data_IF_820045045569
#
_entry.id   IF_820045045569
#
_cell.length_a   1.000
_cell.length_b   1.000
_cell.length_c   1.000
_cell.angle_alpha   90.00
_cell.angle_beta   90.00
_cell.angle_gamma   90.00
#
_symmetry.space_group_name_H-M   'P 1'
#
loop_
_entity.id
_entity.type
_entity.pdbx_description
1 polymer ?
#
# COMPACT_ATOMS: atom_id res chain seq x y z
N UNK A 1 -61.87 4.89 18.28
CA UNK A 1 -60.42 4.00 18.37
C UNK A 1 -59.45 3.98 17.08
N UNK A 2 -59.06 5.32 16.81
CA UNK A 2 -58.28 5.61 15.41
C UNK A 2 -56.40 4.93 16.12
N UNK A 3 -56.00 4.09 15.62
CA UNK A 3 -54.46 3.92 16.03
C UNK A 3 -54.13 4.32 15.18
N UNK A 4 -53.07 5.54 16.09
CA UNK A 4 -52.12 6.70 14.65
C UNK A 4 -50.98 5.35 14.89
N UNK A 5 -50.66 5.03 13.71
CA UNK A 5 -49.42 4.48 13.42
C UNK A 5 -48.47 6.06 12.93
N UNK A 6 -47.84 6.07 13.96
CA UNK A 6 -46.32 6.66 13.31
C UNK A 6 -45.38 5.77 12.95
N UNK A 7 -45.19 5.86 11.52
CA UNK A 7 -44.22 5.49 10.80
C UNK A 7 -43.17 6.76 11.18
N UNK A 8 -42.48 5.82 12.14
CA UNK A 8 -40.59 6.18 12.19
C UNK A 8 -39.86 5.88 10.81
N UNK A 9 -39.82 7.68 10.09
CA UNK A 9 -38.68 7.41 9.36
C UNK A 9 -37.25 7.44 8.97
N UNK A 10 -36.62 6.00 9.72
CA UNK A 10 -35.15 6.14 10.09
C UNK A 10 -34.82 6.35 8.68
N UNK A 11 -33.86 7.46 8.22
CA UNK A 11 -32.92 8.07 7.52
C UNK A 11 -31.67 7.07 8.12
N UNK A 12 -31.33 6.16 7.08
CA UNK A 12 -30.25 5.46 7.20
C UNK A 12 -29.51 6.61 6.59
N UNK A 13 -28.27 7.35 7.13
CA UNK A 13 -27.39 7.87 6.19
C UNK A 13 -26.08 6.62 5.96
N UNK A 14 -26.43 5.99 5.29
CA UNK A 14 -25.19 5.07 4.84
C UNK A 14 -24.05 6.46 4.25
N UNK A 15 -22.89 5.97 4.24
CA UNK A 15 -21.96 6.95 3.79
C UNK A 15 -21.70 6.42 2.50
N UNK A 16 -21.87 7.50 1.70
CA UNK A 16 -21.98 8.06 0.24
C UNK A 16 -20.23 7.30 -0.38
N UNK A 17 -20.14 6.13 -0.82
CA UNK A 17 -18.92 5.76 -1.21
C UNK A 17 -19.15 6.57 -2.89
N UNK A 18 -17.97 7.29 -3.01
CA UNK A 18 -17.32 7.52 -4.27
C UNK A 18 -16.30 6.72 -4.93
N UNK A 19 -16.76 6.57 -6.33
CA UNK A 19 -15.92 5.73 -7.26
C UNK A 19 -15.14 7.04 -7.95
N UNK A 20 -13.87 6.23 -7.81
CA UNK A 20 -12.65 6.96 -9.02
C UNK A 20 -12.82 6.58 -10.18
N UNK A 21 -12.93 7.96 -11.27
CA UNK A 21 -13.20 7.59 -12.72
C UNK A 21 -11.67 6.54 -13.19
N UNK A 22 -12.06 5.07 -13.96
CA UNK A 22 -10.92 4.56 -14.62
C UNK A 22 -9.82 5.16 -15.05
N UNK A 23 -10.11 6.47 -15.85
CA UNK A 23 -9.21 7.73 -16.56
C UNK A 23 -9.31 8.24 -15.79
N UNK A 24 -7.98 8.75 -15.08
CA UNK A 24 -7.99 10.23 -14.73
C UNK A 24 -7.02 11.00 -15.43
N UNK A 25 -7.58 12.17 -16.16
CA UNK A 25 -6.45 12.70 -16.76
C UNK A 25 -5.82 13.73 -15.83
N UNK A 26 -4.18 12.96 -16.03
CA UNK A 26 -3.45 13.35 -14.97
C UNK A 26 -2.41 14.47 -15.49
N UNK A 27 -2.76 15.70 -16.76
CA UNK A 27 -2.97 16.21 -17.07
C UNK A 27 -3.25 17.88 -15.94
N UNK A 28 -4.80 17.19 -15.84
CA UNK A 28 -5.45 18.30 -14.65
C UNK A 28 -4.71 18.41 -13.41
N UNK A 29 -3.98 19.60 -12.79
CA UNK A 29 -3.73 19.74 -11.28
C UNK A 29 -4.77 19.55 -10.67
N UNK A 30 -4.45 18.93 -9.45
CA UNK A 30 -5.12 18.81 -8.42
C UNK A 30 -5.57 20.61 -8.07
N UNK A 31 -6.43 20.21 -7.24
CA UNK A 31 -6.81 21.70 -6.14
C UNK A 31 -6.53 21.60 -5.16
N UNK A 32 -5.61 22.41 -4.40
CA UNK A 32 -5.09 23.04 -2.76
C UNK A 32 -5.77 22.86 -1.80
N UNK A 33 -7.44 22.99 -2.15
CA UNK A 33 -8.41 23.02 -0.96
C UNK A 33 -8.33 21.17 -0.36
N UNK A 34 -7.98 21.71 1.36
CA UNK A 34 -7.94 20.62 1.68
C UNK A 34 -9.37 20.27 2.12
N UNK A 35 -9.52 18.94 1.88
CA UNK A 35 -10.98 18.75 1.98
C UNK A 35 -10.84 16.90 2.11
N UNK A 36 -10.43 16.60 3.43
CA UNK A 36 -10.04 15.12 3.52
C UNK A 36 -11.09 13.82 3.35
N UNK A 37 -10.42 12.97 2.41
CA UNK A 37 -11.55 11.95 1.98
C UNK A 37 -10.39 10.46 2.37
N UNK A 38 -10.91 9.67 2.87
CA UNK A 38 -10.76 8.12 3.27
C UNK A 38 -10.56 7.23 1.95
N UNK A 39 -9.25 6.87 1.38
CA UNK A 39 -9.40 6.16 0.24
C UNK A 39 -9.55 4.70 0.63
N UNK A 40 -9.85 4.05 -0.55
CA UNK A 40 -10.11 2.73 -0.51
C UNK A 40 -9.83 1.74 -1.42
N UNK A 41 -9.69 0.72 -1.37
CA UNK A 41 -9.20 -0.29 -2.25
C UNK A 41 -10.35 -1.02 -3.37
N UNK A 42 -10.19 -1.57 -4.24
CA UNK A 42 -11.09 -3.07 -5.05
C UNK A 42 -11.59 -3.77 -3.81
N UNK A 43 -10.71 -4.13 -3.13
CA UNK A 43 -11.29 -4.98 -2.00
C UNK A 43 -11.92 -4.49 -0.87
N UNK A 44 -11.72 -3.34 -0.85
CA UNK A 44 -12.57 -2.34 0.18
C UNK A 44 -11.81 -2.16 1.71
N UNK A 45 -10.52 -2.57 1.14
CA UNK A 45 -9.17 -1.83 2.53
C UNK A 45 -9.40 -0.95 2.35
N UNK A 46 -8.80 -0.24 3.73
CA UNK A 46 -8.56 1.19 4.19
C UNK A 46 -7.15 1.05 3.47
N UNK A 47 -6.96 2.31 3.14
CA UNK A 47 -5.61 2.91 2.37
C UNK A 47 -4.99 3.63 3.13
N UNK A 48 -6.06 4.94 3.31
CA UNK A 48 -5.75 6.16 4.17
C UNK A 48 -6.56 7.18 3.90
N UNK A 49 -6.12 8.17 4.73
CA UNK A 49 -6.23 9.70 4.87
C UNK A 49 -5.76 10.70 3.56
N UNK A 50 -6.80 11.21 2.92
CA UNK A 50 -5.85 11.56 1.74
C UNK A 50 -6.27 13.28 1.64
N UNK A 51 -5.21 14.11 1.01
CA UNK A 51 -5.78 15.50 1.08
C UNK A 51 -6.94 15.66 0.66
N UNK A 52 -7.42 16.14 -0.44
CA UNK A 52 -8.71 15.87 -0.77
C UNK A 52 -9.39 14.85 -2.01
N UNK A 53 -10.26 14.43 -2.52
CA UNK A 53 -11.00 13.45 -3.51
C UNK A 53 -9.86 13.37 -5.36
N UNK A 54 -9.50 14.10 -5.51
CA UNK A 54 -8.43 14.45 -6.67
C UNK A 54 -7.67 13.32 -6.34
N UNK A 55 -6.74 13.87 -4.87
CA UNK A 55 -5.63 12.97 -4.91
C UNK A 55 -5.36 11.70 -4.30
N UNK A 56 -6.86 11.44 -3.67
CA UNK A 56 -7.54 10.17 -3.53
C UNK A 56 -7.83 9.44 -4.58
N UNK A 57 -8.36 9.93 -5.69
CA UNK A 57 -8.33 8.73 -7.01
C UNK A 57 -6.95 8.66 -7.71
N UNK A 58 -6.15 9.65 -7.59
CA UNK A 58 -4.64 9.61 -8.06
C UNK A 58 -3.87 8.18 -7.18
N UNK A 59 -4.21 8.32 -5.92
CA UNK A 59 -3.89 7.60 -5.47
C UNK A 59 -3.15 6.12 -5.68
N UNK A 60 -1.93 5.50 -5.88
CA UNK A 60 -2.16 4.36 -6.13
C UNK A 60 -3.28 3.32 -5.80
N UNK A 61 -3.63 1.95 -5.82
CA UNK A 61 -4.89 1.09 -5.44
C UNK A 61 -6.33 1.60 -4.96
N UNK A 62 -5.98 3.34 -4.73
CA UNK A 62 -7.66 3.46 -4.43
C UNK A 62 -8.14 3.38 -5.29
N UNK A 63 -9.61 3.10 -5.25
CA UNK A 63 -10.86 2.96 -6.41
C UNK A 63 -11.91 3.66 -6.04
N UNK A 64 -12.19 3.56 -4.50
CA UNK A 64 -13.26 4.56 -4.60
C UNK A 64 -13.41 5.54 -2.75
N UNK A 65 -13.59 6.33 -2.61
CA UNK A 65 -13.26 7.26 -1.29
C UNK A 65 -14.58 7.41 -0.50
N UNK A 66 -14.72 7.38 0.71
CA UNK A 66 -15.76 8.02 1.21
C UNK A 66 -15.44 9.70 2.25
N UNK A 67 -15.98 10.66 1.72
CA UNK A 67 -15.81 11.78 2.93
C UNK A 67 -15.47 11.67 4.19
N UNK A 68 -14.95 12.49 4.41
CA UNK A 68 -14.28 12.71 5.66
C UNK A 68 -12.66 11.93 5.72
N UNK A 69 -11.94 12.30 7.02
CA UNK A 69 -10.70 11.29 7.22
C UNK A 69 -11.11 9.93 7.69
N UNK A 70 -10.15 9.14 7.43
CA UNK A 70 -10.44 8.10 7.53
C UNK A 70 -10.69 7.19 8.98
N UNK A 71 -11.80 6.96 9.54
CA UNK A 71 -11.90 6.04 11.04
C UNK A 71 -10.82 5.27 11.13
N UNK A 72 -10.11 5.48 12.23
CA UNK A 72 -9.18 4.39 12.64
C UNK A 72 -9.72 3.12 13.18
N UNK A 73 -10.20 2.03 12.28
CA UNK A 73 -10.95 0.97 13.13
C UNK A 73 -9.80 0.38 14.18
N UNK A 74 -10.56 0.35 15.54
CA UNK A 74 -8.88 -0.76 16.34
C UNK A 74 -9.49 -2.13 15.71
N UNK A 75 -8.64 -2.82 14.65
CA UNK A 75 -9.00 -4.30 14.53
C UNK A 75 -9.13 -4.93 15.93
N UNK A 76 -10.09 -5.69 16.11
CA UNK A 76 -10.42 -7.00 17.41
C UNK A 76 -9.21 -7.99 16.85
N UNK A 77 -8.13 -7.83 17.25
CA UNK A 77 -7.33 -9.16 16.67
C UNK A 77 -7.40 -10.54 17.17
N UNK A 78 -7.55 -11.41 16.35
CA UNK A 78 -7.68 -12.69 17.41
C UNK A 78 -5.77 -13.48 17.44
N UNK A 79 -5.73 -13.44 18.81
CA UNK A 79 -4.08 -13.71 19.23
C UNK A 79 -3.70 -15.41 18.94
N UNK A 80 -2.82 -15.83 18.02
CA UNK A 80 -2.33 -16.55 17.70
C UNK A 80 -0.85 -16.46 18.20
N UNK A 81 -0.13 -16.91 19.17
CA UNK A 81 1.21 -16.70 20.32
C UNK A 81 2.17 -17.62 19.30
N UNK A 82 3.45 -17.23 18.67
CA UNK A 82 4.68 -18.06 18.10
C UNK A 82 5.50 -17.55 18.96
N UNK A 83 6.52 -18.43 19.32
CA UNK A 83 7.81 -17.96 20.26
C UNK A 83 8.99 -17.52 19.62
N UNK A 84 9.68 -16.72 20.28
CA UNK A 84 11.48 -16.61 19.67
C UNK A 84 12.21 -17.78 19.54
N UNK A 85 13.19 -16.93 18.82
CA UNK A 85 14.70 -17.85 18.63
C UNK A 85 15.35 -16.68 18.94
N UNK A 86 16.47 -16.54 19.80
CA UNK A 86 17.17 -15.47 19.71
C UNK A 86 18.34 -15.45 18.55
N UNK A 87 19.10 -14.32 18.56
CA UNK A 87 20.55 -14.26 18.30
C UNK A 87 20.97 -12.59 18.21
N UNK A 88 21.98 -12.36 18.76
CA UNK A 88 22.23 -11.05 19.03
C UNK A 88 23.26 -10.48 17.49
N UNK A 89 22.44 -9.43 17.53
CA UNK A 89 22.88 -8.25 16.50
C UNK A 89 23.09 -7.14 16.70
N UNK A 90 24.49 -6.45 16.36
CA UNK A 90 24.93 -5.28 16.92
C UNK A 90 24.28 -4.06 15.92
N UNK A 91 23.56 -3.36 16.91
CA UNK A 91 22.59 -2.03 16.39
C UNK A 91 23.65 -1.60 15.53
N UNK A 92 23.00 -0.83 14.67
CA UNK A 92 23.25 -0.17 13.72
C UNK A 92 21.67 0.32 12.66
N UNK A 93 20.79 0.32 12.74
CA UNK A 93 19.38 0.39 12.59
C UNK A 93 18.78 1.84 12.34
N UNK A 94 18.87 2.77 11.93
CA UNK A 94 18.39 4.13 12.24
C UNK A 94 16.81 3.86 11.69
N UNK A 95 16.36 2.50 11.55
CA UNK A 95 15.03 1.80 10.91
C UNK A 95 13.71 2.39 11.78
N UNK A 96 12.79 3.40 11.54
CA UNK A 96 11.76 3.84 12.38
C UNK A 96 10.48 2.84 12.14
N UNK A 97 10.14 2.08 13.32
CA UNK A 97 9.02 0.92 13.45
C UNK A 97 7.84 1.83 13.81
N UNK A 98 6.97 1.33 12.86
CA UNK A 98 5.65 1.90 13.33
C UNK A 98 5.13 1.32 14.50
N UNK A 99 4.41 1.72 15.71
CA UNK A 99 3.41 1.01 16.19
C UNK A 99 2.13 0.37 16.21
N UNK A 100 2.05 -0.90 15.44
CA UNK A 100 0.84 -1.53 14.99
C UNK A 100 -0.16 -2.22 16.34
N UNK A 101 0.43 -2.43 17.78
CA UNK A 101 -0.18 -2.61 18.83
C UNK A 101 -1.55 -2.03 19.06
N UNK A 102 -2.58 -2.25 19.54
CA UNK A 102 -3.79 -1.60 20.09
C UNK A 102 -3.05 -1.44 21.73
N UNK A 103 -2.93 0.30 21.55
CA UNK A 103 -3.25 1.19 22.77
C UNK A 103 -3.82 1.00 24.27
N UNK A 104 -3.28 0.09 25.05
CA UNK A 104 -4.14 -0.39 26.45
C UNK A 104 -3.65 0.63 27.41
N UNK A 105 -4.28 0.72 28.19
CA UNK A 105 -4.27 1.37 29.39
C UNK A 105 -3.20 0.72 30.39
N UNK A 106 -3.70 -0.50 30.19
CA UNK A 106 -2.65 -1.57 31.06
C UNK A 106 -2.00 -2.90 29.95
N UNK A 107 -0.63 -2.28 29.39
CA UNK A 107 -0.44 -3.30 28.31
C UNK A 107 0.62 -4.35 29.68
N UNK A 108 0.55 -5.85 29.62
CA UNK A 108 1.54 -6.64 29.89
C UNK A 108 2.73 -7.11 28.76
N UNK A 109 3.79 -6.31 29.08
CA UNK A 109 4.77 -6.22 28.84
C UNK A 109 6.16 -7.01 29.11
N UNK A 110 6.67 -8.12 28.49
CA UNK A 110 7.62 -8.49 28.79
C UNK A 110 8.85 -8.16 29.35
N UNK A 111 9.07 -8.73 30.58
CA UNK A 111 10.55 -7.95 30.96
C UNK A 111 11.79 -8.18 30.61
N UNK A 112 11.81 -7.49 29.29
CA UNK A 112 12.74 -7.96 28.74
C UNK A 112 13.64 -6.75 27.83
N UNK A 113 14.68 -6.18 28.69
CA UNK A 113 15.77 -4.87 28.31
C UNK A 113 16.37 -4.85 26.87
N UNK A 114 15.53 -4.40 25.72
CA UNK A 114 16.16 -4.17 24.55
C UNK A 114 15.83 -2.62 24.46
N UNK A 115 16.24 -1.39 24.46
CA UNK A 115 15.69 -0.64 24.38
C UNK A 115 15.65 -0.01 23.48
N UNK A 116 14.38 0.94 23.58
CA UNK A 116 14.45 1.61 22.22
C UNK A 116 13.77 3.21 22.76
N UNK A 117 13.80 3.89 21.46
CA UNK A 117 13.72 5.26 21.31
C UNK A 117 12.13 5.52 21.17
N UNK A 118 11.41 5.33 21.60
CA UNK A 118 9.79 5.76 21.44
C UNK A 118 9.35 7.49 20.81
N UNK A 119 9.27 7.58 19.58
CA UNK A 119 8.83 9.06 19.04
C UNK A 119 7.19 9.25 19.22
N UNK A 120 6.92 10.37 19.94
CA UNK A 120 6.24 10.77 20.13
C UNK A 120 4.99 11.17 19.04
N UNK A 121 3.57 11.42 19.19
CA UNK A 121 2.89 11.24 18.21
C UNK A 121 2.91 13.37 17.91
N UNK A 122 2.30 13.47 16.77
CA UNK A 122 2.74 14.90 15.73
C UNK A 122 2.01 15.60 16.84
N UNK A 123 0.81 15.74 17.69
CA UNK A 123 0.33 16.66 18.41
C UNK A 123 0.94 16.91 19.65
N UNK A 124 2.37 16.41 19.62
CA UNK A 124 3.07 17.06 21.17
C UNK A 124 4.48 17.53 20.78
N UNK A 125 4.16 18.85 21.31
CA UNK A 125 5.48 19.69 21.00
C UNK A 125 6.69 19.67 22.13
N UNK A 126 7.57 19.35 21.45
CA UNK A 126 9.13 19.21 21.96
C UNK A 126 9.87 20.23 21.77
N UNK A 127 10.62 20.31 22.71
CA UNK A 127 11.51 21.52 22.67
C UNK A 127 13.05 20.95 22.36
N UNK A 128 12.94 19.80 22.05
CA UNK A 128 14.65 18.76 21.98
C UNK A 128 14.00 17.85 21.07
N UNK A 129 14.95 17.56 20.14
CA UNK A 129 14.53 16.79 19.14
C UNK A 129 16.14 15.70 19.31
N UNK A 130 15.65 13.95 19.48
CA UNK A 130 14.31 13.52 18.91
C UNK A 130 13.22 13.90 19.91
N UNK A 131 12.17 13.72 18.96
CA UNK A 131 10.68 14.14 19.89
C UNK A 131 10.36 12.90 20.66
N UNK A 132 10.68 12.45 21.49
CA UNK A 132 10.31 11.03 22.21
C UNK A 132 11.36 10.60 23.71
N UNK A 133 10.89 9.56 23.71
CA UNK A 133 11.99 9.04 24.70
C UNK A 133 12.08 7.56 25.36
N UNK A 134 13.71 7.21 25.76
CA UNK A 134 14.16 5.95 26.29
C UNK A 134 13.13 4.85 26.77
N UNK A 135 12.59 3.81 26.42
CA UNK A 135 11.94 2.67 27.03
C UNK A 135 12.72 1.57 27.02
N UNK A 136 12.29 0.87 27.67
CA UNK A 136 12.29 -0.48 28.19
C UNK A 136 12.52 -1.51 27.19
N UNK A 137 11.75 -1.85 26.04
CA UNK A 137 11.64 -2.23 25.06
C UNK A 137 10.23 -1.55 24.19
N UNK A 138 10.41 -2.60 22.83
CA UNK A 138 9.28 -2.16 21.69
C UNK A 138 7.79 -2.35 22.32
N UNK A 139 7.11 -3.14 23.34
CA UNK A 139 6.54 -3.11 23.67
C UNK A 139 5.98 -1.97 25.06
N UNK A 140 6.76 -2.00 25.75
CA UNK A 140 6.72 -0.05 26.35
C UNK A 140 6.63 0.76 25.58
N UNK A 141 7.46 1.00 24.51
CA UNK A 141 7.47 1.79 23.08
C UNK A 141 5.70 1.85 22.61
N UNK A 142 5.11 0.89 22.16
CA UNK A 142 4.06 1.05 21.62
C UNK A 142 2.73 0.91 22.17
N UNK A 143 2.66 0.67 23.87
CA UNK A 143 1.85 0.79 24.47
C UNK A 143 1.08 1.93 25.33
N UNK A 144 2.41 2.98 25.42
CA UNK A 144 2.13 4.73 25.58
C UNK A 144 1.52 5.34 24.57
N UNK A 145 0.47 5.68 25.00
CA UNK A 145 -1.14 6.48 23.96
C UNK A 145 0.05 7.62 23.29
N UNK A 146 1.05 8.21 23.60
CA UNK A 146 1.61 9.26 23.13
C UNK A 146 2.86 8.88 22.32
N UNK A 147 2.87 7.76 21.90
CA UNK A 147 4.27 7.51 21.02
C UNK A 147 3.39 6.51 19.36
N UNK A 148 3.85 6.74 18.42
CA UNK A 148 3.48 6.62 17.56
C UNK A 148 4.51 5.54 16.53
N UNK A 149 5.52 5.70 16.89
CA UNK A 149 6.90 4.68 16.34
C UNK A 149 7.58 4.71 17.23
N UNK A 150 8.73 4.24 16.91
CA UNK A 150 10.12 3.60 17.69
C UNK A 150 11.12 3.27 17.09
N UNK A 151 12.44 3.59 17.14
CA UNK A 151 13.74 2.97 16.51
C UNK A 151 14.72 1.91 17.87
N UNK A 152 15.90 1.64 17.47
CA UNK A 152 16.20 0.32 18.30
C UNK A 152 17.55 1.34 19.09
N UNK A 153 17.64 1.23 20.33
CA UNK A 153 18.62 2.57 21.01
C UNK A 153 18.14 3.31 21.94
N UNK A 154 19.13 4.13 22.41
CA UNK A 154 18.26 5.44 23.50
C UNK A 154 17.99 6.50 22.71
N UNK A 155 17.23 7.26 23.16
CA UNK A 155 17.00 8.96 22.38
C UNK A 155 18.09 9.69 22.38
N UNK A 156 18.90 9.39 22.70
CA UNK A 156 20.00 10.11 22.76
C UNK A 156 21.53 9.63 22.05
N UNK A 157 21.04 8.67 21.40
CA UNK A 157 21.97 7.51 20.45
C UNK A 157 21.79 8.04 19.81
N UNK A 158 20.72 8.88 18.92
CA UNK A 158 20.37 9.07 17.58
C UNK A 158 21.97 9.34 17.14
N UNK A 159 22.61 9.21 15.95
CA UNK A 159 23.67 9.52 15.25
C UNK A 159 23.58 10.63 14.96
N UNK A 160 24.28 11.79 15.93
CA UNK A 160 24.13 13.29 15.87
C UNK A 160 24.38 13.65 14.20
N UNK A 161 23.27 13.93 13.71
CA UNK A 161 23.14 14.42 11.75
C UNK A 161 24.48 15.04 12.05
N UNK A 162 25.66 14.73 11.18
CA UNK A 162 26.38 15.73 10.64
C UNK A 162 26.08 16.93 10.60
N UNK A 163 26.29 18.22 11.49
CA UNK A 163 25.96 19.27 10.94
C UNK A 163 25.79 19.84 9.65
N UNK A 164 26.50 19.33 9.22
CA UNK A 164 26.68 19.55 7.59
C UNK A 164 26.37 18.89 6.55
N UNK A 165 25.25 17.71 6.83
CA UNK A 165 24.17 17.29 6.36
C UNK A 165 22.74 16.48 6.80
N UNK A 166 21.93 17.87 7.02
CA UNK A 166 20.99 16.75 7.57
C UNK A 166 20.27 16.06 6.48
N UNK A 167 19.07 15.28 6.18
CA UNK A 167 18.68 14.70 5.70
C UNK A 167 17.32 15.14 5.66
N UNK A 168 17.34 16.32 4.33
CA UNK A 168 16.19 17.21 3.79
C UNK A 168 15.19 16.26 2.61
N UNK A 169 14.45 15.56 3.35
CA UNK A 169 13.75 14.59 3.12
C UNK A 169 12.38 14.85 2.33
N UNK A 170 12.60 16.09 2.73
CA UNK A 170 11.57 17.21 1.52
C UNK A 170 11.86 17.10 0.07
N UNK A 171 11.02 17.00 -0.48
CA UNK A 171 10.99 17.41 -2.06
C UNK A 171 10.89 19.25 -2.45
N UNK A 172 12.36 19.45 -2.59
CA UNK A 172 12.08 20.97 -2.50
C UNK A 172 11.99 21.20 -4.48
N UNK A 173 11.02 22.14 -5.05
CA UNK A 173 10.38 22.40 -6.00
C UNK A 173 11.96 23.55 -7.01
N UNK A 174 12.19 23.74 -8.04
CA UNK A 174 12.70 24.12 -9.17
C UNK A 174 12.03 24.96 -9.31
N UNK A 175 12.12 26.39 -8.96
CA UNK A 175 11.81 28.07 -9.43
C UNK A 175 12.08 28.49 -10.19
N UNK A 176 11.52 29.30 -11.17
CA UNK A 176 12.55 30.16 -11.86
C UNK A 176 12.69 31.60 -11.59
N UNK A 177 13.83 32.44 -11.91
CA UNK A 177 14.86 31.89 -12.99
C UNK A 177 15.32 30.56 -12.53
N UNK A 178 15.73 29.61 -13.67
CA UNK A 178 16.65 28.95 -13.20
C UNK A 178 18.66 29.15 -13.39
N UNK A 179 19.10 28.47 -12.30
CA UNK A 179 20.39 28.76 -12.45
C UNK A 179 20.85 28.57 -14.12
N UNK A 180 22.09 28.95 -15.09
CA UNK A 180 22.82 28.77 -15.98
C UNK A 180 24.13 28.15 -15.71
N UNK A 181 24.50 28.73 -14.40
CA UNK A 181 25.86 28.33 -13.95
C UNK A 181 25.53 27.69 -12.34
N UNK A 182 26.32 26.46 -11.81
CA UNK A 182 26.45 26.13 -11.07
C UNK A 182 28.01 25.58 -10.39
N UNK A 183 27.74 25.54 -9.22
CA UNK A 183 29.24 25.56 -8.08
C UNK A 183 29.69 23.65 -8.20
N UNK A 184 30.57 23.69 -8.23
CA UNK A 184 31.32 21.92 -8.77
C UNK A 184 31.60 21.51 -7.27
N UNK A 185 30.13 21.71 -6.26
CA UNK A 185 30.67 21.06 -4.80
C UNK A 185 29.55 19.81 -5.63
N UNK A 186 29.69 18.73 -5.13
CA UNK A 186 29.42 17.79 -4.80
C UNK A 186 28.32 17.19 -3.66
N UNK A 187 26.80 17.24 -3.87
CA UNK A 187 25.98 16.81 -2.62
C UNK A 187 24.94 16.07 -3.81
N UNK A 188 25.38 14.22 -3.20
CA UNK A 188 24.39 13.42 -4.39
C UNK A 188 22.97 13.84 -3.89
N UNK A 189 22.58 14.50 -4.82
CA UNK A 189 21.07 14.92 -4.78
C UNK A 189 20.34 14.21 -6.10
N UNK A 190 18.44 13.61 -5.67
CA UNK A 190 17.86 13.32 -6.68
C UNK A 190 17.12 14.12 -7.85
N UNK A 191 17.25 13.99 -8.43
CA UNK A 191 16.37 15.17 -9.27
C UNK A 191 15.17 14.35 -9.61
N UNK A 192 14.06 14.83 -9.71
CA UNK A 192 12.88 14.43 -10.45
C UNK A 192 12.08 15.09 -11.86
N UNK A 193 11.88 14.54 -12.50
CA UNK A 193 11.59 15.02 -14.19
C UNK A 193 9.93 14.79 -13.68
N UNK A 194 9.28 14.95 -13.21
CA UNK A 194 7.88 14.41 -12.34
C UNK A 194 7.45 14.71 -11.23
N UNK A 195 6.00 15.22 -10.81
CA UNK A 195 5.96 14.52 -8.94
C UNK A 195 4.32 14.24 -9.32
N UNK A 196 3.99 13.55 -9.04
CA UNK A 196 5.13 12.46 -7.93
C UNK A 196 5.79 11.33 -8.56
N UNK A 197 7.07 10.61 -8.26
CA UNK A 197 7.87 9.90 -8.76
C UNK A 197 8.33 8.82 -7.81
N UNK A 198 8.32 7.60 -8.24
CA UNK A 198 8.33 6.48 -7.67
C UNK A 198 9.16 5.77 -8.15
N UNK A 199 9.29 5.65 -9.57
CA UNK A 199 10.09 5.04 -10.10
C UNK A 199 11.67 5.53 -10.79
N UNK A 200 12.52 4.24 -11.26
CA UNK A 200 13.57 5.06 -12.07
C UNK A 200 13.52 6.06 -13.67
N UNK A 201 12.17 5.64 -13.73
CA UNK A 201 12.29 6.29 -15.22
C UNK A 201 11.90 7.97 -15.13
N UNK A 202 11.43 8.63 -13.78
CA UNK A 202 11.21 9.54 -13.39
C UNK A 202 12.45 10.46 -12.88
N UNK A 203 13.22 9.69 -12.25
CA UNK A 203 14.13 10.77 -11.56
C UNK A 203 15.77 10.08 -12.12
N UNK A 204 16.29 11.26 -11.51
CA UNK A 204 17.81 10.98 -12.03
C UNK A 204 18.77 11.33 -10.85
N UNK A 205 19.31 11.06 -10.87
CA UNK A 205 20.85 11.44 -9.76
C UNK A 205 21.90 12.27 -10.31
N UNK A 206 21.97 13.27 -9.78
CA UNK A 206 22.85 14.35 -9.96
C UNK A 206 23.83 15.05 -9.02
N UNK A 207 24.94 15.98 -9.45
CA UNK A 207 25.70 16.48 -8.56
C UNK A 207 25.66 17.07 -7.32
N UNK A 208 24.22 18.15 -7.36
CA UNK A 208 23.39 18.69 -6.63
C UNK A 208 22.59 19.06 -7.06
N UNK A 209 21.97 20.17 -5.96
CA UNK A 209 21.11 20.88 -6.40
C UNK A 209 20.45 21.82 -7.39
N UNK A 210 22.07 22.74 -7.80
CA UNK A 210 21.70 23.42 -8.80
C UNK A 210 22.06 22.96 -10.31
N UNK A 211 22.84 22.08 -10.30
CA UNK A 211 22.61 20.58 -11.46
C UNK A 211 21.36 20.33 -12.01
N UNK A 212 20.43 19.43 -10.74
CA UNK A 212 19.26 19.63 -10.39
C UNK A 212 18.21 20.26 -11.36
N UNK A 213 18.09 21.87 -11.08
CA UNK A 213 16.87 22.72 -11.18
C UNK A 213 17.78 23.66 -12.43
N UNK A 214 19.10 23.55 -12.79
CA UNK A 214 19.84 23.87 -14.13
C UNK A 214 18.97 23.37 -15.30
N UNK A 215 18.83 22.07 -15.55
CA UNK A 215 17.85 21.20 -16.36
C UNK A 215 16.67 21.60 -16.18
N UNK A 216 15.48 22.45 -17.15
CA UNK A 216 14.49 22.49 -17.43
C UNK A 216 13.18 21.49 -17.35
N UNK A 217 13.85 20.57 -17.46
CA UNK A 217 13.15 19.15 -17.47
C UNK A 217 12.53 18.60 -15.93
N UNK A 218 13.65 18.82 -15.09
CA UNK A 218 13.36 18.81 -13.61
C UNK A 218 12.44 19.85 -12.67
N UNK A 219 11.40 19.62 -12.29
CA UNK A 219 10.55 19.87 -11.21
C UNK A 219 10.71 20.34 -9.90
N UNK A 220 11.64 19.07 -8.99
CA UNK A 220 11.90 19.44 -8.16
C UNK A 220 13.14 18.28 -7.68
N UNK A 221 13.56 18.16 -6.65
CA UNK A 221 14.64 17.64 -5.93
C UNK A 221 14.34 17.16 -4.92
N UNK A 222 15.45 16.23 -4.19
CA UNK A 222 15.63 15.50 -2.92
C UNK A 222 17.32 15.72 -2.43
N UNK A 223 17.85 16.33 -1.22
CA UNK A 223 19.22 15.93 -1.02
C UNK A 223 19.28 14.71 -0.53
N UNK A 224 19.40 13.85 -1.22
CA UNK A 224 20.07 12.10 -1.62
C UNK A 224 19.95 12.00 -2.63
N UNK A 225 20.67 10.46 -2.48
CA UNK A 225 20.61 9.37 -3.75
C UNK A 225 19.25 9.27 -4.11
N UNK A 226 19.14 8.84 -5.38
CA UNK A 226 17.72 8.29 -5.99
C UNK A 226 17.89 6.81 -5.19
N UNK A 227 19.11 6.40 -5.01
CA UNK A 227 18.76 4.38 -4.43
C UNK A 227 18.04 4.94 -3.04
N UNK A 228 18.58 5.88 -2.14
CA UNK A 228 18.02 6.19 -0.77
C UNK A 228 16.83 6.74 -0.87
N UNK A 229 16.64 7.52 -1.89
CA UNK A 229 15.32 7.72 -2.07
C UNK A 229 14.08 6.93 -1.95
N UNK A 230 14.30 5.92 -3.17
CA UNK A 230 13.50 4.92 -3.77
C UNK A 230 13.40 3.96 -2.43
N UNK A 231 14.61 3.74 -1.35
CA UNK A 231 14.43 2.84 -0.76
C UNK A 231 13.59 3.16 0.40
N UNK A 232 13.54 4.40 0.76
CA UNK A 232 12.40 5.11 1.72
C UNK A 232 10.80 4.51 1.38
N UNK A 233 10.24 4.71 0.13
CA UNK A 233 9.28 4.73 -0.66
C UNK A 233 9.13 2.61 -1.08
N UNK A 234 10.16 2.23 -1.31
CA UNK A 234 10.04 0.52 -1.66
C UNK A 234 9.13 -0.45 -0.57
N UNK A 235 10.22 0.26 0.44
CA UNK A 235 10.56 -0.81 2.14
C UNK A 235 8.81 -1.15 2.68
N UNK A 236 7.85 -0.07 2.38
CA UNK A 236 6.52 -0.12 2.92
C UNK A 236 5.49 -1.25 2.31
N UNK A 237 6.20 -1.96 1.05
CA UNK A 237 5.46 -2.67 0.39
C UNK A 237 5.60 -4.54 0.61
N UNK A 238 7.12 -4.48 0.82
CA UNK A 238 7.74 -6.14 0.95
C UNK A 238 7.25 -6.78 1.80
N UNK A 239 6.97 -5.59 3.32
CA UNK A 239 6.98 -6.45 5.01
C UNK A 239 5.52 -7.15 4.62
N UNK A 240 4.57 -7.40 3.82
CA UNK A 240 3.14 -7.91 3.68
C UNK A 240 3.72 -9.39 3.30
N UNK A 241 4.30 -9.98 2.25
CA UNK A 241 4.17 -11.57 1.89
C UNK A 241 5.82 -12.21 1.85
N UNK A 242 6.45 -12.10 2.63
CA UNK A 242 7.75 -13.43 2.76
C UNK A 242 7.62 -14.43 3.69
N UNK A 243 6.29 -15.18 3.81
CA UNK A 243 6.22 -16.98 4.03
C UNK A 243 7.50 -17.42 3.35
N UNK A 244 8.43 -17.74 4.00
CA UNK A 244 9.71 -18.83 3.20
C UNK A 244 8.92 -20.31 3.10
N UNK A 245 9.27 -20.37 2.03
CA UNK A 245 8.80 -22.40 2.00
C UNK A 245 10.24 -22.97 2.17
N UNK A 246 10.27 -23.80 3.06
CA UNK A 246 10.76 -25.09 3.04
C UNK A 246 10.62 -26.07 4.07
N UNK A 247 10.54 -27.49 3.01
CA UNK A 247 10.39 -28.57 3.53
C UNK A 247 8.70 -29.16 3.93
N UNK A 248 8.41 -30.09 3.75
CA UNK A 248 9.21 -31.46 3.35
C UNK A 248 7.95 -32.09 2.29
N UNK A 249 8.80 -33.48 1.36
CA UNK A 249 8.16 -34.02 0.58
C UNK A 249 7.49 -35.40 1.78
N UNK A 250 6.41 -35.97 1.86
CA UNK A 250 6.45 -37.20 1.49
C UNK A 250 4.68 -37.51 1.32
N UNK A 251 4.90 -38.83 0.63
CA UNK A 251 3.41 -39.44 -0.06
C UNK A 251 1.98 -39.25 0.86
N UNK A 252 0.90 -39.23 0.00
CA UNK A 252 -0.24 -40.54 0.36
C UNK A 252 -1.13 -40.13 -0.57
N UNK A 253 -1.94 -41.25 -1.35
CA UNK A 253 -2.53 -41.49 -2.32
C UNK A 253 -3.89 -41.55 -1.51
N UNK A 254 -5.17 -40.91 -1.84
CA UNK A 254 -6.18 -41.22 -2.02
C UNK A 254 -7.08 -40.48 -1.96
N UNK A 255 -8.48 -40.51 -2.92
CA UNK A 255 -9.42 -39.79 -2.57
C UNK A 255 -10.07 -38.14 -3.20
N UNK A 256 -10.77 -38.69 -4.67
CA UNK A 256 -11.27 -37.39 -5.07
C UNK A 256 -12.25 -37.11 -4.69
N UNK A 257 -12.36 -35.61 -4.10
CA UNK A 257 -13.18 -34.82 -4.16
C UNK A 257 -12.94 -33.02 -4.93
N UNK A 258 -13.71 -32.57 -5.76
CA UNK A 258 -13.34 -31.76 -6.82
C UNK A 258 -13.41 -30.12 -5.89
N UNK A 259 -12.54 -29.66 -5.22
CA UNK A 259 -12.28 -28.25 -4.87
C UNK A 259 -11.64 -27.28 -5.78
N UNK A 260 -12.04 -27.20 -6.95
CA UNK A 260 -11.49 -26.66 -8.31
C UNK A 260 -11.09 -25.17 -7.65
N UNK A 261 -9.90 -25.28 -6.89
CA UNK A 261 -9.64 -23.93 -6.66
C UNK A 261 -8.33 -23.18 -6.82
N UNK A 262 -8.51 -23.16 -8.15
CA UNK A 262 -7.62 -23.04 -9.55
C UNK A 262 -6.86 -21.59 -9.25
N UNK A 263 -5.33 -22.11 -8.70
CA UNK A 263 -4.59 -21.10 -8.07
C UNK A 263 -4.12 -19.88 -9.40
N UNK A 264 -4.58 -18.53 -9.19
CA UNK A 264 -4.38 -17.63 -10.27
C UNK A 264 -2.80 -16.94 -9.95
N UNK A 265 -2.04 -16.81 -11.11
CA UNK A 265 -0.92 -16.49 -10.98
C UNK A 265 -0.91 -15.18 -11.68
N UNK A 266 0.02 -14.22 -11.46
CA UNK A 266 0.14 -12.90 -11.64
C UNK A 266 1.24 -13.06 -13.02
N UNK A 267 1.12 -12.44 -13.91
CA UNK A 267 1.52 -11.97 -15.10
C UNK A 267 3.12 -10.86 -14.51
N UNK A 268 4.30 -10.90 -14.83
CA UNK A 268 5.29 -10.02 -14.70
C UNK A 268 5.46 -8.65 -15.19
N UNK A 269 5.78 -7.58 -14.70
CA UNK A 269 5.64 -7.02 -15.04
C UNK A 269 6.94 -6.49 -16.80
N UNK A 270 8.22 -7.41 -16.35
CA UNK A 270 8.90 -7.33 -17.80
C UNK A 270 8.31 -8.51 -18.44
N UNK A 271 8.06 -7.73 -19.62
CA UNK A 271 6.95 -8.69 -20.50
C UNK A 271 7.77 -9.45 -21.65
N UNK A 272 7.60 -10.64 -21.92
CA UNK A 272 8.25 -12.01 -22.69
C UNK A 272 8.66 -11.22 -24.07
N UNK A 273 9.72 -10.81 -25.26
CA UNK A 273 9.62 -10.94 -26.27
C UNK A 273 9.45 -11.21 -27.36
N UNK A 274 9.50 -13.13 -26.86
CA UNK A 274 8.50 -14.40 -27.66
C UNK A 274 8.47 -15.17 -27.29
N UNK A 275 7.33 -15.94 -27.64
CA UNK A 275 6.89 -17.15 -26.89
C UNK A 275 6.94 -18.26 -27.99
N UNK A 276 7.34 -19.45 -27.00
CA UNK A 276 7.24 -20.83 -27.71
C UNK A 276 5.83 -21.52 -27.96
N UNK A 277 5.94 -22.38 -29.35
CA UNK A 277 4.68 -22.73 -29.36
C UNK A 277 4.10 -24.03 -28.86
N UNK A 278 4.52 -23.96 -27.86
CA UNK A 278 4.04 -25.14 -26.38
C UNK A 278 2.75 -24.82 -26.61
N UNK A 279 1.76 -25.81 -26.54
CA UNK A 279 0.14 -25.39 -26.02
C UNK A 279 0.43 -26.24 -24.70
N UNK A 280 0.28 -24.75 -23.89
CA UNK A 280 -0.84 -25.50 -22.26
C UNK A 280 -1.45 -24.36 -21.85
N UNK A 281 -2.83 -24.62 -22.25
CA UNK A 281 -4.25 -23.58 -22.61
C UNK A 281 -3.72 -23.03 -20.83
N UNK A 282 -4.33 -21.85 -21.18
CA UNK A 282 -4.19 -20.99 -19.79
C UNK A 282 -5.35 -19.79 -20.34
N UNK A 283 -6.48 -19.35 -18.71
CA UNK A 283 -7.43 -18.37 -19.06
C UNK A 283 -6.45 -17.38 -18.56
N UNK A 284 -6.75 -16.24 -19.21
CA UNK A 284 -5.83 -14.93 -19.01
C UNK A 284 -7.19 -14.31 -18.52
N UNK A 285 -6.89 -13.78 -16.89
CA UNK A 285 -7.96 -12.45 -16.49
C UNK A 285 -7.54 -10.93 -16.89
N UNK A 286 -7.96 -10.22 -17.78
CA UNK A 286 -7.68 -8.91 -18.17
C UNK A 286 -8.94 -7.92 -17.88
N UNK A 287 -8.62 -6.21 -18.18
CA UNK A 287 -9.39 -5.84 -18.00
C UNK A 287 -10.40 -5.10 -19.19
N UNK A 288 -11.52 -5.52 -19.23
CA UNK A 288 -12.32 -4.64 -20.33
C UNK A 288 -13.63 -3.92 -19.54
N UNK A 289 -13.44 -2.49 -19.81
CA UNK A 289 -14.26 -1.24 -19.43
C UNK A 289 -14.44 -1.47 -17.32
N UNK A 290 -15.09 -1.69 -17.17
CA UNK A 290 -15.64 -1.79 -15.65
C UNK A 290 -15.28 -3.26 -14.94
N UNK A 291 -15.19 -4.16 -16.04
CA UNK A 291 -15.63 -5.38 -15.58
C UNK A 291 -14.38 -6.51 -15.80
N UNK A 292 -14.29 -7.62 -15.52
CA UNK A 292 -13.29 -8.56 -15.33
C UNK A 292 -13.38 -9.57 -16.70
N UNK A 293 -13.09 -9.25 -18.25
CA UNK A 293 -12.99 -10.36 -19.10
C UNK A 293 -11.93 -11.42 -18.79
N UNK A 294 -12.40 -12.59 -19.07
CA UNK A 294 -11.65 -13.73 -19.17
C UNK A 294 -11.21 -14.06 -21.36
N UNK A 295 -9.97 -14.34 -21.37
CA UNK A 295 -9.68 -14.87 -22.62
C UNK A 295 -8.76 -16.12 -23.39
N UNK A 296 -9.02 -16.66 -23.85
CA UNK A 296 -8.13 -17.89 -23.47
C UNK A 296 -6.75 -18.02 -24.35
N UNK A 297 -5.22 -18.57 -23.85
CA UNK A 297 -4.16 -18.28 -24.97
C UNK A 297 -3.49 -19.73 -24.51
N UNK A 298 -3.09 -20.06 -25.83
CA UNK A 298 -2.49 -21.46 -25.61
C UNK A 298 -1.12 -21.39 -24.68
N UNK A 299 -0.63 -20.49 -24.44
CA UNK A 299 0.32 -20.82 -23.47
C UNK A 299 0.38 -19.75 -22.37
N UNK A 300 1.03 -19.78 -21.47
CA UNK A 300 1.20 -18.24 -20.16
C UNK A 300 2.29 -17.38 -20.87
N UNK A 301 2.94 -18.10 -21.78
CA UNK A 301 3.79 -16.69 -22.51
C UNK A 301 3.21 -16.03 -22.96
N UNK A 302 2.05 -16.74 -23.87
CA UNK A 302 1.32 -15.72 -24.74
C UNK A 302 -0.08 -14.66 -23.80
N UNK A 303 0.14 -15.57 -22.95
CA UNK A 303 -1.22 -14.53 -22.10
C UNK A 303 -0.97 -13.53 -21.77
N UNK A 304 0.81 -13.54 -21.07
CA UNK A 304 1.45 -12.15 -20.68
C UNK A 304 2.10 -11.75 -21.53
N UNK A 305 2.45 -11.93 -23.10
CA UNK A 305 2.55 -10.78 -24.10
C UNK A 305 2.15 -10.10 -24.08
N UNK A 306 0.30 -10.51 -23.98
CA UNK A 306 -0.58 -9.45 -23.91
C UNK A 306 -0.74 -8.12 -22.86
N UNK A 307 -0.63 -7.19 -23.65
CA UNK A 307 -0.37 -5.94 -22.48
C UNK A 307 -1.44 -5.78 -21.42
N UNK A 308 -2.83 -6.14 -21.71
CA UNK A 308 -3.79 -6.11 -21.15
C UNK A 308 -3.97 -6.71 -19.78
N UNK A 309 -3.35 -8.57 -19.96
CA UNK A 309 -3.59 -9.11 -19.21
C UNK A 309 -2.93 -8.84 -17.77
N UNK A 310 -3.87 -9.01 -16.59
CA UNK A 310 -2.99 -8.72 -15.67
C UNK A 310 -2.75 -10.54 -14.66
N UNK A 311 -3.83 -10.87 -15.15
CA UNK A 311 -3.06 -12.68 -14.29
C UNK A 311 -4.23 -13.59 -15.16
N UNK A 312 -3.30 -14.89 -15.06
CA UNK A 312 -3.92 -16.38 -15.42
C UNK A 312 -4.32 -16.82 -14.64
N UNK A 313 -4.80 -18.12 -14.80
CA UNK A 313 -5.16 -19.33 -14.75
C UNK A 313 -5.11 -20.81 -15.52
N UNK A 314 -4.63 -22.18 -14.72
CA UNK A 314 -4.11 -23.23 -15.86
C UNK A 314 -5.43 -23.26 -16.66
N UNK A 315 -5.82 -24.05 -17.86
CA UNK A 315 -7.20 -24.36 -18.19
C UNK A 315 -7.47 -23.34 -19.00
N UNK A 316 -8.86 -24.42 -19.61
CA UNK A 316 -9.84 -22.82 -20.72
C UNK A 316 -10.61 -21.86 -19.41
N UNK A 317 -11.11 -20.87 -20.36
CA UNK A 317 -12.27 -20.26 -19.54
C UNK A 317 -13.23 -20.44 -18.95
N UNK A 318 -13.33 -20.44 -17.85
CA UNK A 318 -15.05 -21.40 -17.60
C UNK A 318 -16.22 -20.67 -17.93
N UNK A 319 -16.81 -20.94 -19.47
CA UNK A 319 -17.75 -19.91 -19.85
C UNK A 319 -19.19 -20.11 -18.77
N UNK A 320 -19.69 -18.90 -18.64
CA UNK A 320 -20.89 -19.03 -17.43
C UNK A 320 -21.94 -18.91 -18.44
N UNK A 321 -22.19 -20.26 -18.98
CA UNK A 321 -23.01 -21.37 -19.35
C UNK A 321 -24.76 -21.15 -18.70
N UNK A 322 -25.20 -19.71 -18.53
CA UNK A 322 -26.19 -19.82 -18.65
C UNK A 322 -27.38 -20.83 -17.16
N UNK A 323 -27.12 -21.99 -16.37
CA UNK A 323 -27.80 -22.76 -16.76
C UNK A 323 -29.04 -22.39 -14.85
N UNK A 324 -28.80 -21.13 -14.71
CA UNK A 324 -29.65 -20.75 -13.35
C UNK A 324 -31.29 -20.49 -13.77
N UNK A 325 -31.79 -20.31 -15.06
CA UNK A 325 -32.77 -20.08 -15.25
C UNK A 325 -34.03 -20.84 -15.24
N UNK A 326 -33.86 -22.32 -14.75
CA UNK A 326 -34.85 -23.38 -14.83
C UNK A 326 -35.58 -23.66 -13.07
N UNK A 327 -35.01 -22.90 -12.04
CA UNK A 327 -35.22 -23.68 -10.76
C UNK A 327 -36.53 -22.78 -10.36
N UNK A 328 -36.48 -21.33 -11.02
CA UNK A 328 -37.61 -20.29 -10.20
C UNK A 328 -38.48 -20.31 -10.69
N UNK A 329 -38.83 -21.34 -11.92
CA UNK A 329 -40.21 -21.42 -12.45
C UNK A 329 -41.50 -22.57 -11.70
N UNK A 330 -40.81 -23.39 -10.60
CA UNK A 330 -41.27 -24.28 -10.17
C UNK A 330 -42.12 -23.76 -8.92
N UNK A 331 -41.54 -23.16 -7.91
CA UNK A 331 -42.02 -22.79 -6.71
C UNK A 331 -42.47 -22.00 -6.12
N UNK A 332 -42.92 -20.42 -7.60
CA UNK A 332 -44.17 -20.03 -7.47
C UNK A 332 -45.96 -20.50 -7.48
N UNK A 333 -45.54 -21.94 -8.02
CA UNK A 333 -46.96 -22.27 -8.61
C UNK A 333 -47.09 -23.44 -7.06
N UNK A 334 -46.88 -23.36 -6.15
CA UNK A 334 -47.01 -24.69 -4.99
C UNK A 334 -47.44 -23.45 -4.19
N UNK A 335 -47.61 -21.90 -4.18
CA UNK A 335 -48.15 -20.93 -3.32
C UNK A 335 -49.52 -20.53 -3.84
N UNK A 336 -50.14 -21.12 -4.99
CA UNK A 336 -51.09 -20.90 -5.46
C UNK A 336 -52.61 -21.73 -5.28
N UNK A 337 -52.16 -23.04 -4.40
CA UNK A 337 -52.89 -23.92 -4.47
C UNK A 337 -53.56 -23.99 -2.77
N UNK A 338 -52.84 -23.18 -2.06
CA UNK A 338 -52.88 -23.58 -0.60
C UNK A 338 -53.65 -22.14 -0.02
#
# INVERSE_FOLDING_TARGET
MNYLIVATIILLTGADKTMCPLEIDTSVSCTKEHKPVCGYSAEGLQIGTLFNACFACRAEKVRYYENDACKVQSSETTTNTSSETSSQTTSNSNTIYKCNIPKSDNPICPAIFKPVCGLFISSIQCFKQPCGRTLGNECEACSDKNIDSYFYGECEEIPKEDPQNPPDDSITYCTEPRPDICTLEYIETCAFLSTPCFSDSCMKSVGNQCDACSNKDVVGYVKQSCAKYQQTYTQDETNINQKDPKSNSQNDEQDLDQNNNTLQQQCSVLKPSACDDVVKEVCATYKCNDSTCQKEYQNECQACLDSTTISYSQGKCQTLSGTILSIMSLTLFIQLII
#
